data_IF_265762986655
#
_entry.id   IF_265762986655
#
_cell.length_a   1.000
_cell.length_b   1.000
_cell.length_c   1.000
_cell.angle_alpha   90.00
_cell.angle_beta   90.00
_cell.angle_gamma   90.00
#
_symmetry.space_group_name_H-M   'P 1'
#
loop_
_entity.id
_entity.type
_entity.pdbx_description
1 polymer ?
#
# COMPACT_ATOMS: atom_id res chain seq x y z
N UNK A 1 -9.23 -0.63 31.32
CA UNK A 1 -9.03 -1.91 29.87
C UNK A 1 -8.11 -1.40 29.17
N UNK A 2 -7.23 -2.42 28.14
CA UNK A 2 -6.37 -1.83 27.02
C UNK A 2 -7.15 -0.98 26.49
N UNK A 3 -6.58 -0.37 25.58
CA UNK A 3 -7.82 0.48 24.34
C UNK A 3 -7.78 -0.63 22.92
N UNK A 4 -8.52 -0.51 22.37
CA UNK A 4 -8.61 -1.79 21.27
C UNK A 4 -7.67 -1.52 20.20
N UNK A 5 -6.37 -2.43 19.68
CA UNK A 5 -5.40 -2.28 18.65
C UNK A 5 -6.37 -2.22 17.34
N UNK A 6 -6.31 -1.43 16.78
CA UNK A 6 -7.06 -1.55 15.06
C UNK A 6 -5.45 -1.60 14.69
N UNK A 7 -5.41 -2.81 13.63
CA UNK A 7 -5.11 -3.43 12.66
C UNK A 7 -5.33 -3.29 11.16
N UNK A 8 -4.80 -2.95 10.18
CA UNK A 8 -4.99 -2.50 8.38
C UNK A 8 -4.58 -3.64 7.90
N UNK A 9 -5.36 -4.19 6.71
CA UNK A 9 -4.87 -5.06 5.82
C UNK A 9 -5.68 -4.96 4.51
N UNK A 10 -4.45 -4.89 3.67
CA UNK A 10 -4.81 -4.49 2.61
C UNK A 10 -4.49 -5.97 1.95
N UNK A 11 -5.76 -5.87 0.49
CA UNK A 11 -5.85 -7.43 -0.25
C UNK A 11 -7.28 -8.05 0.24
N UNK A 12 -7.32 -8.70 -0.44
CA UNK A 12 -8.38 -9.86 -0.48
C UNK A 12 -9.22 -10.83 1.08
N UNK A 13 -7.85 -10.55 1.74
CA UNK A 13 -8.13 -11.54 2.82
C UNK A 13 -6.86 -11.33 4.23
N UNK A 14 -6.48 -11.53 5.23
CA UNK A 14 -6.00 -11.49 6.46
C UNK A 14 -4.70 -11.55 6.38
N UNK A 15 -4.77 -12.93 5.25
CA UNK A 15 -3.38 -14.09 5.11
C UNK A 15 -3.10 -14.31 3.42
N UNK A 16 -2.88 -12.90 2.65
CA UNK A 16 -3.32 -13.70 1.27
C UNK A 16 -2.08 -13.87 0.44
N UNK A 17 -1.89 -14.65 -0.21
CA UNK A 17 -0.47 -14.85 -1.43
C UNK A 17 -0.12 -13.27 -1.82
N UNK A 18 -1.37 -12.26 -2.35
CA UNK A 18 -0.95 -10.58 -2.18
C UNK A 18 -0.08 -10.03 -1.38
N UNK A 19 -0.28 -10.57 -0.46
CA UNK A 19 0.56 -9.73 0.83
C UNK A 19 1.93 -9.87 0.77
N UNK A 20 2.34 -11.87 0.71
CA UNK A 20 3.58 -12.06 0.38
C UNK A 20 4.39 -11.52 -1.32
N UNK A 21 3.41 -11.37 -1.72
CA UNK A 21 3.89 -10.67 -3.18
C UNK A 21 4.22 -9.62 -2.79
N UNK A 22 3.60 -8.69 -2.68
CA UNK A 22 3.97 -7.20 -2.18
C UNK A 22 4.57 -6.74 -1.58
N UNK A 23 4.92 -7.51 -0.34
CA UNK A 23 6.22 -7.42 0.57
C UNK A 23 7.86 -7.99 -0.24
N UNK A 24 7.50 -9.30 -1.15
CA UNK A 24 8.75 -9.72 -2.11
C UNK A 24 8.87 -8.59 -2.85
N UNK A 25 8.08 -7.87 -3.46
CA UNK A 25 8.10 -6.49 -4.32
C UNK A 25 8.81 -5.41 -3.72
N UNK A 26 8.51 -5.58 -2.29
CA UNK A 26 8.98 -3.91 -1.59
C UNK A 26 10.42 -4.51 -1.20
N UNK A 27 10.72 -5.78 -0.60
CA UNK A 27 12.01 -6.10 -0.10
C UNK A 27 13.37 -5.85 -1.45
N UNK A 28 12.74 -6.12 -2.91
CA UNK A 28 13.60 -5.52 -3.90
C UNK A 28 13.71 -3.61 -4.24
N UNK A 29 13.00 -3.29 -3.43
CA UNK A 29 13.18 -1.79 -3.91
C UNK A 29 13.86 -1.13 -2.92
N UNK A 30 14.67 -2.11 -1.76
CA UNK A 30 15.24 -1.54 -0.95
C UNK A 30 16.37 -1.29 -1.05
N UNK A 31 17.02 0.28 -0.35
CA UNK A 31 17.98 1.07 -1.02
C UNK A 31 18.12 1.94 -2.55
N UNK A 32 16.68 2.07 -3.24
CA UNK A 32 16.49 3.02 -3.84
C UNK A 32 16.27 4.38 -2.99
N UNK A 33 16.83 5.56 -3.36
CA UNK A 33 16.36 6.58 -3.07
C UNK A 33 14.67 7.43 -2.74
N UNK A 34 14.90 8.34 -2.02
CA UNK A 34 13.42 8.37 -1.50
C UNK A 34 12.69 9.38 -2.77
N UNK A 35 11.34 9.35 -3.39
CA UNK A 35 10.79 10.29 -4.45
C UNK A 35 10.29 11.45 -3.29
N UNK A 36 10.87 12.63 -3.48
CA UNK A 36 10.33 13.89 -3.52
C UNK A 36 8.98 14.56 -4.41
N UNK A 37 8.66 13.70 -5.22
CA UNK A 37 7.62 14.36 -6.24
C UNK A 37 6.54 13.51 -5.38
N UNK A 38 5.61 14.04 -5.12
CA UNK A 38 4.15 13.17 -4.56
C UNK A 38 3.10 13.77 -5.31
N UNK A 39 2.83 14.80 -5.70
CA UNK A 39 1.56 14.92 -6.59
C UNK A 39 1.20 14.13 -8.21
N UNK A 40 2.50 13.09 -8.55
CA UNK A 40 2.48 12.24 -9.73
C UNK A 40 3.20 11.22 -9.80
N UNK A 41 3.39 10.50 -8.78
CA UNK A 41 4.28 9.43 -7.76
C UNK A 41 3.55 7.83 -8.42
N UNK A 42 2.51 7.50 -9.13
CA UNK A 42 2.09 6.63 -9.44
C UNK A 42 2.56 5.63 -10.69
N UNK A 43 4.02 5.05 -10.68
CA UNK A 43 4.65 4.60 -10.98
C UNK A 43 4.95 2.97 -10.43
N UNK A 44 4.93 1.94 -10.94
CA UNK A 44 5.09 0.65 -10.45
C UNK A 44 6.73 -0.11 -10.38
N UNK A 45 7.44 0.56 -11.63
CA UNK A 45 9.04 0.05 -11.43
C UNK A 45 9.63 1.62 -11.56
N UNK A 46 9.71 2.27 -10.45
CA UNK A 46 10.22 3.42 -10.53
C UNK A 46 11.69 3.33 -10.09
N UNK A 47 12.52 4.25 -10.43
CA UNK A 47 14.14 4.42 -9.96
C UNK A 47 14.47 5.23 -8.52
N UNK A 48 12.73 5.26 -7.63
CA UNK A 48 12.60 6.25 -6.53
C UNK A 48 11.49 5.67 -5.91
N UNK A 49 11.32 5.98 -4.73
CA UNK A 49 9.89 5.46 -4.04
C UNK A 49 9.86 6.67 -3.07
N UNK A 50 8.65 6.81 -2.58
CA UNK A 50 8.01 7.43 -1.44
C UNK A 50 7.22 6.68 -0.57
N UNK A 51 7.06 7.20 0.15
CA UNK A 51 6.00 6.17 1.72
C UNK A 51 5.13 5.55 0.66
N UNK A 52 4.07 5.97 0.29
CA UNK A 52 2.43 5.46 0.14
C UNK A 52 3.03 5.14 -1.48
N UNK A 53 3.58 5.51 -2.55
CA UNK A 53 3.79 5.06 -3.58
C UNK A 53 4.27 3.73 -3.48
N UNK A 54 5.36 3.39 -2.85
CA UNK A 54 5.74 2.14 -2.36
C UNK A 54 4.75 0.81 -1.97
N UNK A 55 4.09 1.26 -1.31
CA UNK A 55 3.03 0.29 -1.23
C UNK A 55 1.75 0.01 -2.15
N UNK A 56 1.49 1.31 -2.57
CA UNK A 56 0.42 1.12 -4.35
C UNK A 56 1.01 0.33 -5.27
N UNK A 57 2.38 1.03 -5.21
CA UNK A 57 3.11 -0.22 -6.87
C UNK A 57 3.31 -1.56 -6.13
N UNK A 58 3.76 -2.03 -4.87
CA UNK A 58 3.98 -3.21 -4.86
C UNK A 58 2.64 -4.00 -4.52
N UNK A 59 1.49 -3.72 -4.22
CA UNK A 59 0.09 -4.38 -4.66
C UNK A 59 -0.37 -4.17 -5.67
N UNK A 60 -0.42 -3.09 -6.61
CA UNK A 60 -0.60 -2.94 -7.90
C UNK A 60 0.23 -3.88 -9.28
N UNK A 61 1.71 -3.81 -8.43
CA UNK A 61 2.66 -4.97 -9.45
C UNK A 61 1.90 -6.57 -9.63
N UNK A 62 1.51 -6.42 -8.43
CA UNK A 62 0.84 -7.92 -8.17
C UNK A 62 -0.36 -8.66 -9.08
N UNK A 63 -1.41 -7.26 -8.67
CA UNK A 63 -2.66 -7.90 -9.61
C UNK A 63 -3.05 -6.26 -9.98
N UNK A 64 -3.55 -6.01 -10.96
CA UNK A 64 -3.61 -5.19 -12.19
C UNK A 64 -4.76 -4.68 -11.28
N UNK A 65 -5.89 -5.33 -10.89
CA UNK A 65 -7.40 -5.22 -10.15
C UNK A 65 -7.43 -4.30 -9.50
N UNK A 66 -5.78 -4.71 -8.46
CA UNK A 66 -6.04 -4.06 -6.77
C UNK A 66 -5.30 -2.39 -7.31
N UNK A 67 -6.31 -1.40 -6.75
CA UNK A 67 -6.16 -0.40 -7.11
C UNK A 67 -5.86 0.22 -5.38
N UNK A 68 -5.02 0.87 -5.13
CA UNK A 68 -5.43 1.47 -3.82
C UNK A 68 -5.35 3.16 -3.61
N UNK A 69 -5.46 3.82 -4.74
CA UNK A 69 -5.78 4.99 -4.61
C UNK A 69 -7.39 5.31 -4.93
N UNK A 70 -7.89 5.53 -3.56
CA UNK A 70 -9.30 6.10 -3.57
C UNK A 70 -9.82 6.96 -4.41
N UNK A 71 -8.83 8.07 -4.66
CA UNK A 71 -9.71 9.02 -4.94
C UNK A 71 -9.04 9.39 -6.70
N UNK A 72 -8.55 8.55 -7.40
CA UNK A 72 -7.89 8.42 -8.61
C UNK A 72 -7.35 9.56 -9.28
N UNK A 73 -6.71 10.44 -8.26
CA UNK A 73 -5.92 11.38 -8.83
C UNK A 73 -4.36 10.55 -9.18
N UNK A 74 -3.65 11.80 -9.45
CA UNK A 74 -2.17 11.47 -10.13
C UNK A 74 -1.32 10.97 -9.03
N UNK A 75 -1.36 11.06 -7.84
CA UNK A 75 -0.82 10.72 -6.64
C UNK A 75 -1.60 9.57 -6.01
N UNK A 76 -0.68 8.63 -4.99
CA UNK A 76 -1.35 8.25 -4.29
C UNK A 76 -0.53 8.41 -3.05
N UNK A 77 -1.98 8.87 -1.81
CA UNK A 77 -1.29 9.48 -0.48
C UNK A 77 -1.35 8.14 0.59
N UNK A 78 -0.83 8.37 1.93
CA UNK A 78 -1.37 7.79 2.93
C UNK A 78 -3.12 7.13 3.51
N UNK A 79 -3.64 8.47 3.03
CA UNK A 79 -5.27 8.37 3.41
C UNK A 79 -5.77 7.32 2.08
N UNK A 80 -5.50 7.72 0.86
CA UNK A 80 -5.86 6.67 -0.47
C UNK A 80 -5.78 5.30 0.02
N UNK A 81 -4.73 5.10 0.52
CA UNK A 81 -4.90 3.59 1.31
C UNK A 81 -5.79 3.03 2.42
N UNK A 82 -5.49 3.77 3.06
CA UNK A 82 -6.20 3.89 4.25
C UNK A 82 -7.61 3.91 3.99
N UNK A 83 -8.15 4.36 2.46
CA UNK A 83 -9.94 4.60 2.43
C UNK A 83 -10.09 3.93 1.33
N UNK A 84 -9.43 3.27 0.73
CA UNK A 84 -9.50 2.19 -0.28
C UNK A 84 -10.35 1.28 -0.20
N UNK A 85 -11.23 0.73 -1.08
CA UNK A 85 -11.84 -0.58 -0.92
C UNK A 85 -11.26 -1.66 -1.13
N UNK A 86 -9.83 -1.84 -0.61
CA UNK A 86 -9.00 -2.88 -0.58
C UNK A 86 -8.62 -2.79 1.08
N UNK A 87 -8.69 -1.95 1.48
CA UNK A 87 -8.29 -2.12 3.22
C UNK A 87 -9.64 -2.56 3.79
N UNK A 88 -9.22 -2.94 4.58
CA UNK A 88 -9.85 -3.55 5.65
C UNK A 88 -9.27 -3.25 7.10
N UNK A 89 -10.51 -2.64 7.74
CA UNK A 89 -10.06 -2.40 9.31
C UNK A 89 -10.88 -3.52 9.89
N UNK A 90 -10.11 -3.81 10.91
CA UNK A 90 -10.34 -4.90 12.17
C UNK A 90 -9.71 -4.33 13.87
N UNK A 91 -10.63 -4.70 14.37
CA UNK A 91 -10.67 -4.14 15.92
C UNK A 91 -10.05 -5.55 16.61
N UNK A 92 -9.12 -5.33 17.13
CA UNK A 92 -8.04 -6.77 18.18
C UNK A 92 -8.71 -6.07 19.25
N UNK A 93 -9.65 -6.75 20.29
CA UNK A 93 -9.59 -6.59 21.50
C UNK A 93 -8.77 -7.76 22.10
N UNK A 94 -7.95 -7.48 23.09
CA UNK A 94 -6.41 -7.87 23.23
C UNK A 94 -7.45 -8.48 24.97
#
# INVERSE_FOLDING_TARGET
>A
MPAPAHKYYVGWDKQSPNKIKAANFALQQVGKPYNGVFFNNKKINASKYNCSQLVWAAYKSNDPNVDLDANGGPGVYPSDIANSSWTTWYEIRL
#
